data_IF_001605454129
#
_entry.id   IF_001605454129
#
_cell.length_a   1.000
_cell.length_b   1.000
_cell.length_c   1.000
_cell.angle_alpha   90.00
_cell.angle_beta   90.00
_cell.angle_gamma   90.00
#
_symmetry.space_group_name_H-M   'P 1'
#
loop_
_entity.id
_entity.type
_entity.pdbx_description
1 polymer ?
#
# COMPACT_ATOMS: atom_id res chain seq x y z
N UNK A 1 10.21 33.62 -24.93
CA UNK A 1 10.68 32.50 -24.76
C UNK A 1 9.88 31.30 -23.59
N UNK A 2 9.20 31.28 -23.86
CA UNK A 2 8.00 30.20 -22.99
C UNK A 2 9.01 29.15 -22.26
N UNK A 3 9.08 29.22 -21.08
CA UNK A 3 10.27 28.15 -20.03
C UNK A 3 9.41 27.13 -20.19
N UNK A 4 9.91 25.75 -21.08
CA UNK A 4 8.07 24.78 -21.39
C UNK A 4 8.76 24.42 -19.34
N UNK A 5 7.59 24.43 -18.60
CA UNK A 5 7.63 23.83 -17.46
C UNK A 5 7.72 22.20 -17.64
N UNK A 6 8.93 21.70 -17.32
CA UNK A 6 8.73 20.18 -17.56
C UNK A 6 8.18 19.80 -16.06
N UNK A 7 7.62 19.06 -16.47
CA UNK A 7 6.07 18.81 -15.32
C UNK A 7 7.21 18.16 -14.21
N UNK A 8 6.81 18.47 -13.61
CA UNK A 8 7.58 17.86 -11.82
C UNK A 8 7.12 16.16 -11.59
N UNK A 9 8.61 15.40 -11.54
CA UNK A 9 8.19 14.03 -11.86
C UNK A 9 8.19 13.82 -10.16
N UNK A 10 7.35 13.56 -9.29
CA UNK A 10 6.72 13.28 -8.13
C UNK A 10 8.32 11.61 -7.68
N UNK A 11 8.51 12.40 -6.28
CA UNK A 11 9.60 11.40 -6.03
C UNK A 11 9.05 10.05 -5.82
N UNK A 12 7.45 10.58 -5.60
CA UNK A 12 6.86 9.08 -4.58
C UNK A 12 5.42 9.45 -4.70
N UNK A 13 4.69 8.30 -5.16
CA UNK A 13 3.07 8.03 -5.34
C UNK A 13 2.60 6.82 -3.99
N UNK A 14 1.64 7.21 -3.49
CA UNK A 14 1.11 6.46 -2.29
C UNK A 14 -0.53 6.65 -3.01
N UNK A 15 -0.39 4.64 -2.34
CA UNK A 15 -1.39 4.15 -3.76
C UNK A 15 -2.59 3.30 -3.06
N UNK A 16 -3.93 3.60 -2.19
CA UNK A 16 -4.90 2.53 -2.18
C UNK A 16 -5.73 2.57 -2.83
N UNK A 17 -6.36 0.91 -2.93
CA UNK A 17 -7.92 0.45 -3.19
C UNK A 17 -9.08 1.24 -2.94
N UNK A 18 -9.74 1.79 -3.37
CA UNK A 18 -10.98 2.47 -3.00
C UNK A 18 -12.23 1.87 -3.86
N UNK A 19 -13.15 2.15 -3.99
CA UNK A 19 -14.63 2.09 -4.42
C UNK A 19 -14.54 2.53 -5.18
N UNK A 20 -13.91 3.77 -5.96
CA UNK A 20 -13.72 4.56 -6.94
C UNK A 20 -12.98 3.99 -7.73
N UNK A 21 -12.00 2.46 -7.53
CA UNK A 21 -10.71 2.47 -7.62
C UNK A 21 -9.44 2.45 -6.84
N UNK A 22 -9.02 3.10 -7.47
CA UNK A 22 -6.91 4.24 -6.51
C UNK A 22 -7.92 5.00 -6.49
N UNK A 23 -7.36 5.67 -5.19
CA UNK A 23 -7.30 6.69 -4.74
C UNK A 23 -5.56 6.92 -4.69
N UNK A 24 -4.23 7.86 -5.34
CA UNK A 24 -3.23 8.03 -5.44
C UNK A 24 -2.72 9.67 -4.96
N UNK A 25 -1.99 9.30 -3.92
CA UNK A 25 -1.33 10.87 -3.38
C UNK A 25 -0.04 10.86 -3.85
N UNK A 26 0.37 11.88 -3.87
CA UNK A 26 1.57 12.56 -3.89
C UNK A 26 1.65 14.29 -3.85
N UNK A 27 3.25 14.57 -2.86
CA UNK A 27 3.55 15.77 -3.68
C UNK A 27 3.91 16.34 -5.28
N UNK A 28 3.66 17.25 -5.56
CA UNK A 28 4.15 17.94 -6.94
C UNK A 28 5.09 19.35 -6.80
N UNK A 29 5.40 19.49 -5.66
CA UNK A 29 6.56 20.30 -5.03
C UNK A 29 5.39 21.62 -5.12
N UNK A 30 4.14 22.30 -5.25
CA UNK A 30 3.70 22.96 -4.88
C UNK A 30 2.76 22.38 -3.89
N UNK A 31 2.56 20.90 -3.01
CA UNK A 31 2.02 20.41 -1.96
C UNK A 31 1.25 19.20 -2.62
N UNK A 32 0.51 18.96 -1.87
CA UNK A 32 -0.12 17.44 -1.52
C UNK A 32 -1.22 17.66 -2.64
N UNK A 33 -1.12 16.87 -3.48
CA UNK A 33 -2.37 16.60 -4.44
C UNK A 33 -2.74 15.37 -3.88
N UNK A 34 -4.30 14.89 -4.87
CA UNK A 34 -4.54 13.41 -4.51
C UNK A 34 -5.47 13.62 -6.43
N UNK A 35 -5.51 12.21 -6.75
CA UNK A 35 -6.15 11.50 -8.00
C UNK A 35 -6.94 10.35 -7.83
N UNK A 36 -7.49 10.33 -8.58
CA UNK A 36 -8.53 9.04 -8.37
C UNK A 36 -8.70 8.64 -10.00
N UNK A 37 -8.60 7.20 -9.77
CA UNK A 37 -8.40 6.08 -11.24
C UNK A 37 -8.92 5.01 -10.63
N UNK A 38 -9.93 4.72 -12.34
CA UNK A 38 -10.85 3.60 -12.48
C UNK A 38 -10.08 2.24 -12.55
N UNK A 39 -8.92 2.42 -13.11
CA UNK A 39 -8.27 1.26 -13.20
C UNK A 39 -6.14 1.03 -12.63
N UNK A 40 -5.81 0.46 -11.99
CA UNK A 40 -4.53 0.69 -11.87
C UNK A 40 -3.31 0.91 -13.09
N UNK A 41 -3.59 0.06 -13.57
CA UNK A 41 -3.29 0.78 -15.53
C UNK A 41 -3.57 2.51 -15.67
N UNK A 42 -4.25 3.18 -15.74
CA UNK A 42 -4.76 4.46 -15.98
C UNK A 42 -3.73 5.11 -14.76
N UNK A 43 -3.59 4.46 -13.72
CA UNK A 43 -2.88 5.09 -12.36
C UNK A 43 -1.69 4.67 -12.91
N UNK A 44 -1.14 3.74 -13.59
CA UNK A 44 0.35 3.92 -13.82
C UNK A 44 0.97 4.63 -15.37
N UNK A 45 0.13 5.04 -15.99
CA UNK A 45 -0.10 6.08 -16.77
C UNK A 45 0.21 7.08 -16.47
N UNK A 46 -0.58 7.91 -15.52
CA UNK A 46 -0.61 9.24 -15.21
C UNK A 46 0.40 9.30 -13.89
N UNK A 47 0.83 8.33 -13.33
CA UNK A 47 2.10 8.46 -12.47
C UNK A 47 3.47 7.82 -13.36
N UNK A 48 3.36 7.79 -14.48
CA UNK A 48 4.68 7.59 -15.80
C UNK A 48 6.31 8.31 -15.06
N UNK A 49 6.07 9.21 -14.73
CA UNK A 49 7.33 9.91 -14.52
C UNK A 49 7.84 9.90 -12.86
N UNK A 50 6.63 9.20 -12.00
CA UNK A 50 7.11 8.86 -10.85
C UNK A 50 8.26 7.89 -10.48
N UNK A 51 8.88 8.12 -9.44
CA UNK A 51 10.79 6.78 -9.32
C UNK A 51 10.02 6.06 -8.45
N UNK A 52 8.80 6.49 -7.38
CA UNK A 52 8.81 5.14 -6.35
C UNK A 52 7.15 5.14 -6.53
N UNK A 53 5.94 4.25 -6.88
CA UNK A 53 4.97 4.05 -6.65
C UNK A 53 4.28 2.86 -5.74
N UNK A 54 4.19 3.37 -4.33
CA UNK A 54 3.77 2.30 -3.24
C UNK A 54 2.42 1.99 -3.39
N UNK A 55 1.73 0.66 -3.45
CA UNK A 55 0.58 0.64 -3.06
C UNK A 55 0.33 -0.76 -2.50
N UNK A 56 -0.88 -0.26 -1.80
CA UNK A 56 -1.50 -1.14 -0.87
C UNK A 56 -1.96 -2.79 -1.19
N UNK A 57 -1.19 -3.09 -2.06
CA UNK A 57 -1.49 -4.54 -2.63
C UNK A 57 -0.79 -5.26 -2.73
N UNK A 58 -1.14 -6.96 -2.57
CA UNK A 58 -0.27 -8.12 -2.59
C UNK A 58 0.39 -8.18 -3.73
N UNK A 59 1.82 -8.15 -4.29
CA UNK A 59 2.69 -7.95 -4.94
C UNK A 59 3.50 -9.71 -4.93
N UNK A 60 3.64 -10.19 -5.79
CA UNK A 60 3.99 -12.34 -5.89
C UNK A 60 3.02 -12.73 -5.17
N UNK A 61 2.65 -14.02 -5.70
CA UNK A 61 1.18 -14.71 -4.42
C UNK A 61 1.90 -15.52 -4.66
N UNK A 62 0.96 -16.34 -3.74
CA UNK A 62 1.77 -17.71 -3.10
C UNK A 62 1.62 -18.55 -3.99
N UNK A 63 2.04 -19.67 -4.21
CA UNK A 63 1.75 -21.01 -4.79
C UNK A 63 2.23 -22.41 -4.36
N UNK A 64 2.16 -23.17 -4.88
CA UNK A 64 2.39 -24.78 -4.06
C UNK A 64 3.49 -24.80 -3.60
N UNK A 65 4.63 -24.28 -4.31
CA UNK A 65 5.86 -24.68 -3.39
C UNK A 65 6.22 -24.11 -2.44
N UNK A 66 5.71 -22.43 -2.29
CA UNK A 66 5.81 -21.29 -1.30
C UNK A 66 4.37 -21.05 -1.13
N UNK A 67 3.20 -21.76 -0.09
CA UNK A 67 2.01 -21.48 -0.14
C UNK A 67 1.86 -20.13 1.07
N UNK A 68 2.65 -19.72 1.78
CA UNK A 68 2.72 -18.47 2.48
C UNK A 68 3.82 -17.48 2.45
N UNK A 69 3.67 -16.44 1.71
CA UNK A 69 4.79 -15.37 1.51
C UNK A 69 5.54 -15.03 2.74
N UNK A 70 6.74 -15.23 2.61
CA UNK A 70 7.67 -14.65 3.81
C UNK A 70 7.56 -13.08 4.26
N UNK A 71 6.76 -12.29 3.34
CA UNK A 71 6.66 -11.03 3.85
C UNK A 71 5.51 -10.69 4.76
N UNK A 72 4.59 -11.72 4.25
CA UNK A 72 3.11 -11.94 5.14
C UNK A 72 3.37 -12.34 6.99
N UNK A 73 4.41 -13.18 6.51
CA UNK A 73 4.66 -14.05 8.09
C UNK A 73 5.62 -12.92 8.86
N UNK A 74 6.44 -11.88 8.11
CA UNK A 74 7.35 -11.42 8.84
C UNK A 74 6.53 -10.05 9.36
N UNK A 75 5.38 -9.36 8.61
CA UNK A 75 4.32 -8.62 9.10
C UNK A 75 3.33 -8.71 9.82
N UNK A 76 3.22 -9.65 10.22
CA UNK A 76 2.00 -10.77 11.39
C UNK A 76 3.16 -10.42 12.39
N UNK A 77 4.60 -10.82 12.51
CA UNK A 77 5.32 -11.10 13.48
C UNK A 77 5.37 -9.56 13.95
N UNK A 78 5.98 -8.67 12.99
CA UNK A 78 6.26 -7.24 13.33
C UNK A 78 5.21 -6.59 14.37
N UNK A 79 3.92 -6.92 13.61
CA UNK A 79 2.39 -6.30 14.27
C UNK A 79 2.07 -6.68 15.12
N UNK A 80 1.89 -8.06 15.84
CA UNK A 80 1.80 -8.68 16.92
C UNK A 80 0.53 -8.92 17.46
N UNK A 81 -0.18 -7.82 18.04
CA UNK A 81 -1.69 -7.54 18.69
C UNK A 81 -2.29 -6.92 17.25
N UNK A 82 -1.93 -6.87 16.19
CA UNK A 82 -2.58 -5.97 15.33
C UNK A 82 -2.31 -7.13 14.08
N UNK A 83 -1.54 -8.23 14.20
CA UNK A 83 -1.43 -9.58 13.14
C UNK A 83 -2.75 -9.76 12.06
N UNK A 84 -3.32 -9.81 12.61
CA UNK A 84 -4.77 -10.16 12.11
C UNK A 84 -5.80 -8.83 10.77
N UNK A 85 -4.85 -8.15 10.59
CA UNK A 85 -4.60 -7.09 9.37
C UNK A 85 -4.11 -7.41 8.62
N UNK A 86 -2.95 -8.32 8.43
CA UNK A 86 -2.41 -8.80 7.51
C UNK A 86 -2.73 -10.11 7.09
N UNK A 87 -3.96 -10.06 5.79
CA UNK A 87 -4.34 -11.11 5.25
C UNK A 87 -3.56 -12.32 4.55
N UNK A 88 -4.31 -13.31 4.46
CA UNK A 88 -3.27 -14.29 3.11
C UNK A 88 -3.94 -14.20 1.56
N UNK A 89 -3.00 -13.58 1.06
CA UNK A 89 -3.27 -13.42 -0.50
C UNK A 89 -3.56 -14.44 -1.23
N UNK A 90 -4.38 -14.56 -2.06
CA UNK A 90 -4.92 -16.06 -2.74
C UNK A 90 -3.83 -16.18 -3.83
N UNK A 91 -4.01 -17.61 -4.38
CA UNK A 91 -2.85 -17.73 -5.17
C UNK A 91 -3.24 -17.25 -6.51
N UNK A 92 -2.62 -17.05 -7.61
CA UNK A 92 -2.68 -16.34 -8.95
C UNK A 92 -4.10 -17.30 -9.75
N UNK A 93 -4.15 -18.19 -9.61
CA UNK A 93 -5.24 -18.97 -9.99
C UNK A 93 -6.65 -18.64 -9.04
N UNK A 94 -6.65 -18.82 -8.19
CA UNK A 94 -7.99 -18.55 -7.19
C UNK A 94 -8.25 -16.96 -7.47
N UNK A 95 -7.46 -16.22 -7.54
CA UNK A 95 -7.56 -14.77 -7.73
C UNK A 95 -8.53 -14.00 -8.91
N UNK A 96 -8.01 -15.22 -10.09
CA UNK A 96 -8.92 -15.16 -11.25
C UNK A 96 -10.25 -15.98 -11.42
N UNK A 97 -11.04 -16.89 -10.03
CA UNK A 97 -12.02 -17.29 -10.38
C UNK A 97 -13.22 -16.48 -10.36
N UNK A 98 -14.06 -17.35 -11.05
CA UNK A 98 -15.26 -16.50 -11.35
C UNK A 98 -16.23 -16.61 -10.42
N UNK A 99 -16.00 -17.20 -9.04
CA UNK A 99 -17.13 -16.85 -7.67
C UNK A 99 -15.86 -17.27 -6.87
N UNK A 100 -17.28 -16.86 -5.64
CA UNK A 100 -15.67 -16.96 -4.43
C UNK A 100 -16.19 -18.43 -4.02
N UNK A 101 -16.56 -19.23 -4.30
CA UNK A 101 -16.52 -21.26 -4.12
C UNK A 101 -15.31 -21.81 -5.11
N UNK A 102 -15.32 -21.50 -6.46
CA UNK A 102 -14.51 -21.31 -7.22
C UNK A 102 -12.94 -21.10 -6.70
N UNK A 103 -13.02 -20.05 -6.27
CA UNK A 103 -11.54 -19.35 -5.83
C UNK A 103 -11.16 -20.01 -4.31
N UNK A 104 -12.04 -20.58 -3.82
CA UNK A 104 -12.04 -21.39 -2.17
C UNK A 104 -11.46 -22.94 -2.95
N UNK A 105 -11.74 -23.39 -3.61
CA UNK A 105 -11.68 -24.95 -3.96
C UNK A 105 -10.23 -24.74 -5.25
N UNK A 106 -9.65 -23.58 -5.84
CA UNK A 106 -8.86 -23.71 -6.04
C UNK A 106 -7.50 -23.26 -4.92
N UNK A 107 -7.84 -22.26 -3.98
CA UNK A 107 -6.73 -21.82 -3.29
C UNK A 107 -6.35 -22.99 -2.05
N UNK A 108 -7.11 -23.72 -2.05
CA UNK A 108 -7.44 -25.24 -0.95
C UNK A 108 -6.35 -26.10 -2.04
N UNK A 109 -6.85 -26.33 -2.73
CA UNK A 109 -5.77 -27.20 -4.07
C UNK A 109 -4.20 -26.47 -4.17
N UNK A 110 -4.35 -25.49 -4.65
CA UNK A 110 -2.90 -24.91 -4.67
C UNK A 110 -1.89 -24.27 -3.35
N UNK A 111 -2.51 -23.61 -2.66
CA UNK A 111 -2.00 -23.69 -1.21
C UNK A 111 -2.29 -23.93 0.26
N UNK A 112 -2.98 -25.13 0.07
CA UNK A 112 -3.70 -25.77 1.51
C UNK A 112 -4.17 -25.25 2.53
N UNK A 113 -5.10 -23.63 1.90
CA UNK A 113 -6.07 -22.89 2.65
C UNK A 113 -7.09 -22.72 1.65
N UNK A 114 -8.37 -22.33 2.79
CA UNK A 114 -9.30 -21.85 1.78
C UNK A 114 -9.47 -20.18 2.17
N UNK A 115 -10.02 -19.62 0.90
CA UNK A 115 -9.74 -18.54 0.80
C UNK A 115 -11.06 -17.42 1.59
N UNK A 116 -10.37 -16.35 2.36
CA UNK A 116 -11.54 -15.28 3.14
C UNK A 116 -12.51 -14.52 2.15
N UNK A 117 -13.45 -14.32 3.05
CA UNK A 117 -14.09 -13.24 2.22
C UNK A 117 -13.51 -11.97 2.28
N UNK A 118 -12.56 -11.49 2.57
CA UNK A 118 -11.80 -10.20 2.49
C UNK A 118 -10.88 -10.46 1.72
N UNK A 119 -10.22 -11.73 1.74
CA UNK A 119 -9.19 -12.12 0.63
C UNK A 119 -9.50 -11.63 -0.91
N UNK A 120 -11.18 -12.10 -0.90
CA UNK A 120 -11.90 -12.71 -2.30
C UNK A 120 -12.32 -11.14 -2.51
N UNK A 121 -12.76 -10.25 -1.99
CA UNK A 121 -13.33 -8.46 -1.90
C UNK A 121 -11.65 -8.03 -2.74
N UNK A 122 -10.72 -8.45 -2.43
CA UNK A 122 -9.51 -7.62 -3.52
C UNK A 122 -8.60 -8.61 -4.35
N UNK A 123 -9.14 -9.69 -5.02
CA UNK A 123 -9.21 -10.41 -5.93
C UNK A 123 -9.07 -9.65 -7.42
N UNK A 124 -10.05 -8.44 -7.54
CA UNK A 124 -9.91 -7.93 -9.00
C UNK A 124 -8.77 -7.23 -8.68
N UNK A 125 -8.23 -6.40 -7.65
CA UNK A 125 -7.17 -5.45 -7.55
C UNK A 125 -6.19 -6.08 -7.75
N UNK A 126 -5.89 -6.91 -6.83
CA UNK A 126 -4.95 -8.08 -7.07
C UNK A 126 -4.92 -8.38 -8.48
N UNK A 127 -5.32 -9.03 -9.18
CA UNK A 127 -5.68 -9.30 -10.46
C UNK A 127 -5.42 -8.47 -11.62
N UNK A 128 -5.60 -6.94 -11.03
CA UNK A 128 -5.43 -5.72 -12.11
C UNK A 128 -3.55 -5.15 -11.72
N UNK A 129 -3.05 -5.21 -10.37
CA UNK A 129 -1.89 -5.28 -10.28
C UNK A 129 -1.24 -6.19 -10.95
N UNK A 130 -1.37 -7.44 -10.59
CA UNK A 130 -0.60 -8.50 -11.28
C UNK A 130 -0.40 -8.35 -12.79
N UNK A 131 -1.16 -7.89 -13.20
CA UNK A 131 -1.03 -8.05 -15.09
C UNK A 131 -0.49 -7.25 -15.53
N UNK A 132 -0.55 -5.96 -14.97
CA UNK A 132 0.18 -4.79 -15.07
C UNK A 132 1.09 -4.99 -15.21
N UNK A 133 2.31 -5.64 -14.29
CA UNK A 133 3.05 -5.98 -13.74
C UNK A 133 3.95 -7.01 -14.23
N UNK A 134 3.15 -7.84 -15.01
CA UNK A 134 3.47 -9.29 -15.64
C UNK A 134 4.02 -8.58 -17.11
N UNK A 135 2.73 -7.96 -17.72
CA UNK A 135 3.07 -7.28 -19.04
C UNK A 135 4.14 -5.68 -19.49
N UNK A 136 4.16 -5.36 -17.95
CA UNK A 136 5.25 -3.91 -17.88
C UNK A 136 6.64 -4.40 -16.58
N UNK A 137 7.44 -4.88 -17.66
CA UNK A 137 8.93 -4.99 -16.63
C UNK A 137 9.27 -4.30 -16.46
N UNK A 138 8.90 -2.54 -16.88
CA UNK A 138 9.27 -1.48 -16.26
C UNK A 138 8.88 -0.84 -15.34
N UNK A 139 7.41 -1.20 -14.82
CA UNK A 139 7.08 -0.83 -14.14
C UNK A 139 7.28 -1.74 -12.45
N UNK A 140 8.04 -2.42 -12.93
CA UNK A 140 8.25 -3.80 -11.37
C UNK A 140 9.73 -2.72 -11.02
N UNK A 141 10.41 -1.75 -11.85
CA UNK A 141 11.46 -0.93 -11.08
C UNK A 141 11.04 0.22 -10.40
N UNK A 142 9.69 0.35 -10.70
CA UNK A 142 9.15 1.55 -9.62
C UNK A 142 7.74 1.32 -8.80
N UNK A 143 6.91 0.06 -8.86
CA UNK A 143 5.83 -0.30 -7.85
C UNK A 143 6.14 -1.11 -6.95
N UNK A 144 6.32 -1.02 -5.83
CA UNK A 144 6.58 -1.75 -4.77
C UNK A 144 5.05 -2.04 -3.58
N UNK A 145 4.48 -3.02 -3.37
CA UNK A 145 4.34 -3.44 -2.21
C UNK A 145 4.36 -2.63 -1.05
N UNK A 146 3.37 -2.19 -0.45
CA UNK A 146 3.74 -1.76 0.98
C UNK A 146 2.48 -2.00 1.92
N UNK A 147 2.52 -2.17 3.01
CA UNK A 147 1.32 -2.73 3.91
C UNK A 147 0.92 -1.50 5.21
N UNK A 148 0.16 -0.84 5.09
CA UNK A 148 -0.64 0.52 5.72
C UNK A 148 -0.34 0.02 6.82
N UNK A 149 -0.61 -0.64 8.03
CA UNK A 149 -0.15 -0.92 9.20
C UNK A 149 0.94 -1.22 9.87
N UNK A 150 2.40 -1.70 8.90
CA UNK A 150 3.82 -1.57 9.08
C UNK A 150 4.48 -0.43 8.74
N UNK A 151 3.53 0.35 7.63
CA UNK A 151 3.99 1.52 7.12
C UNK A 151 4.13 2.58 8.95
N UNK A 152 2.52 2.63 9.06
CA UNK A 152 2.52 3.07 10.07
C UNK A 152 3.13 2.55 11.84
N UNK A 153 3.94 1.32 11.48
CA UNK A 153 4.82 1.10 12.75
C UNK A 153 5.84 1.58 12.16
N UNK A 154 6.15 1.45 11.35
CA UNK A 154 7.69 2.43 11.33
C UNK A 154 7.55 3.88 11.51
N UNK A 155 6.33 3.99 11.26
CA UNK A 155 6.38 5.71 11.74
C UNK A 155 6.33 6.08 13.71
N UNK A 156 5.30 4.94 14.09
CA UNK A 156 5.25 5.26 15.03
C UNK A 156 6.32 4.61 16.05
N UNK A 157 7.86 4.86 15.97
CA UNK A 157 9.07 4.17 16.56
C UNK A 157 8.57 2.52 16.78
N UNK A 158 8.40 2.24 15.95
CA UNK A 158 8.31 0.07 16.07
C UNK A 158 7.48 -0.15 17.20
N UNK A 159 6.03 0.37 17.14
CA UNK A 159 4.95 -0.08 17.97
C UNK A 159 3.22 0.34 17.44
N UNK A 160 3.06 -1.05 16.91
CA UNK A 160 1.80 -1.06 16.63
C UNK A 160 0.64 -0.08 16.92
N UNK A 161 -0.51 0.68 15.89
CA UNK A 161 -1.12 1.57 16.55
C UNK A 161 -2.49 0.78 16.84
N UNK A 162 -2.99 1.42 18.39
CA UNK A 162 -3.50 1.31 19.24
C UNK A 162 -4.85 0.75 18.88
N UNK A 163 -5.34 1.90 17.96
CA UNK A 163 -6.94 1.76 17.57
C UNK A 163 -7.04 1.34 16.36
N UNK A 164 -8.18 0.88 15.81
CA UNK A 164 -8.49 0.48 14.56
C UNK A 164 -9.31 1.80 13.60
N UNK A 165 -8.17 1.54 12.31
CA UNK A 165 -8.45 2.51 11.39
C UNK A 165 -9.61 3.22 10.95
N UNK A 166 -11.18 1.94 11.37
CA UNK A 166 -12.47 2.60 10.79
C UNK A 166 -12.93 3.31 12.37
N UNK A 167 -12.04 3.46 13.15
CA UNK A 167 -13.13 4.45 14.49
C UNK A 167 -12.23 5.89 14.62
N UNK A 168 -12.72 7.00 15.27
CA UNK A 168 -12.31 8.38 15.40
C UNK A 168 -11.08 8.28 15.57
N UNK A 169 -10.74 7.72 16.78
CA UNK A 169 -9.28 7.68 17.45
C UNK A 169 -8.59 7.01 16.72
N UNK A 170 -8.85 5.91 16.03
CA UNK A 170 -7.68 4.87 14.89
C UNK A 170 -7.15 6.48 13.78
N UNK A 171 -8.20 6.99 13.48
CA UNK A 171 -7.73 8.24 12.39
C UNK A 171 -6.78 9.15 13.39
N UNK A 172 -7.42 9.77 13.99
CA UNK A 172 -6.61 10.50 14.78
C UNK A 172 -4.96 10.28 15.06
N UNK A 173 -4.72 9.13 15.77
CA UNK A 173 -3.92 8.52 15.94
C UNK A 173 -2.63 8.34 14.64
N UNK A 174 -3.35 7.83 13.48
CA UNK A 174 -2.87 7.85 12.34
C UNK A 174 -2.24 9.16 11.48
N UNK A 175 -3.30 10.29 11.74
CA UNK A 175 -3.18 11.62 11.55
C UNK A 175 -2.09 12.38 12.37
N UNK A 176 -1.95 12.14 13.50
CA UNK A 176 -0.66 12.49 14.63
C UNK A 176 0.71 11.84 14.02
N UNK A 177 1.09 10.77 13.87
CA UNK A 177 1.87 9.86 13.31
C UNK A 177 2.51 10.37 11.98
N UNK A 178 1.39 10.87 11.07
CA UNK A 178 1.45 11.49 9.73
C UNK A 178 2.27 12.78 9.87
N UNK A 179 1.50 13.56 10.75
CA UNK A 179 2.15 15.32 10.62
C UNK A 179 2.97 15.32 11.04
N UNK A 180 3.86 14.23 11.84
CA UNK A 180 5.37 14.65 12.35
C UNK A 180 6.21 14.75 10.74
N UNK A 181 5.94 13.86 9.71
CA UNK A 181 6.92 13.82 8.48
C UNK A 181 6.15 14.47 7.16
N UNK A 182 5.01 14.62 7.61
CA UNK A 182 3.62 15.26 6.23
C UNK A 182 2.35 16.43 7.12
N UNK A 183 3.00 17.81 7.61
CA UNK A 183 2.43 18.55 8.37
C UNK A 183 0.89 19.06 7.52
N UNK A 184 0.66 18.66 6.38
CA UNK A 184 -0.23 18.87 5.34
C UNK A 184 -1.12 17.58 5.01
N UNK A 185 -0.90 16.74 5.87
CA UNK A 185 -2.00 15.30 5.63
C UNK A 185 -3.27 15.31 6.16
N UNK A 186 -3.71 16.10 7.23
CA UNK A 186 -4.65 16.28 7.64
C UNK A 186 -5.92 17.44 7.10
N UNK A 187 -5.01 18.42 5.75
CA UNK A 187 -5.54 19.38 5.34
C UNK A 187 -5.70 18.41 3.88
N UNK A 188 -5.27 17.81 3.41
CA UNK A 188 -5.48 16.68 2.02
C UNK A 188 -6.82 15.54 2.52
N UNK A 189 -6.70 15.03 3.61
CA UNK A 189 -7.64 14.29 4.66
C UNK A 189 -9.10 14.82 4.26
N UNK A 190 -8.82 16.12 4.95
CA UNK A 190 -10.09 17.04 4.66
C UNK A 190 -10.71 17.39 3.29
N UNK A 191 -9.88 18.06 2.58
CA UNK A 191 -10.06 18.30 1.25
C UNK A 191 -10.85 16.96 0.61
N UNK A 192 -10.05 15.87 0.48
CA UNK A 192 -10.65 14.95 -0.16
C UNK A 192 -11.93 14.29 0.29
N UNK A 193 -11.89 14.08 1.82
CA UNK A 193 -13.84 13.93 2.27
C UNK A 193 -14.64 14.96 1.47
N UNK A 194 -14.44 15.75 1.57
CA UNK A 194 -15.51 17.37 0.88
C UNK A 194 -15.41 17.23 -0.75
N UNK A 195 -14.91 16.61 -1.41
CA UNK A 195 -14.38 16.74 -2.81
C UNK A 195 -15.28 15.11 -3.08
N UNK A 196 -15.28 14.43 -2.92
CA UNK A 196 -15.41 12.83 -3.11
C UNK A 196 -17.03 12.97 -2.09
N UNK A 197 -17.44 12.11 -2.82
CA UNK A 197 -18.27 10.81 -1.80
C UNK A 197 -18.23 9.72 -1.35
N UNK A 198 -18.73 9.79 -0.03
CA UNK A 198 -18.36 8.80 1.07
C UNK A 198 -18.06 7.20 0.82
N UNK A 199 -19.21 7.13 -0.48
CA UNK A 199 -19.34 5.63 -0.95
C UNK A 199 -18.14 5.22 -2.02
N UNK A 200 -17.45 6.29 -2.55
CA UNK A 200 -16.28 6.39 -3.50
C UNK A 200 -14.96 5.84 -2.88
N UNK A 201 -14.52 7.01 -1.53
CA UNK A 201 -13.64 7.14 -0.85
C UNK A 201 -13.47 7.44 0.98
N UNK A 202 -12.90 6.44 1.50
CA UNK A 202 -12.84 6.76 2.92
C UNK A 202 -11.67 6.88 3.58
N UNK A 203 -11.96 7.55 4.48
CA UNK A 203 -10.67 8.46 5.28
C UNK A 203 -9.78 7.27 5.30
N UNK A 204 -9.85 6.16 5.82
CA UNK A 204 -8.91 5.02 6.04
C UNK A 204 -8.07 4.61 4.63
N UNK A 205 -8.44 4.65 3.14
CA UNK A 205 -7.74 4.58 1.93
C UNK A 205 -7.22 5.98 1.72
N UNK A 206 -7.55 7.36 2.20
CA UNK A 206 -6.89 8.47 2.18
C UNK A 206 -5.76 8.00 3.03
N UNK A 207 -5.75 7.92 4.10
CA UNK A 207 -4.64 7.82 5.42
C UNK A 207 -3.32 6.47 4.93
N UNK A 208 -4.26 5.60 4.01
CA UNK A 208 -3.49 4.23 3.54
C UNK A 208 -2.63 4.76 2.55
N UNK A 209 -2.95 5.79 1.65
CA UNK A 209 -2.44 6.08 0.81
C UNK A 209 -1.17 7.29 1.05
N UNK A 210 -1.22 8.03 2.17
CA UNK A 210 -0.45 8.98 2.68
C UNK A 210 0.61 8.25 3.29
N UNK A 211 0.02 7.27 4.12
CA UNK A 211 1.16 6.62 4.80
C UNK A 211 1.97 6.04 4.00
N UNK A 212 1.90 5.29 2.51
CA UNK A 212 2.22 4.29 1.69
C UNK A 212 3.32 6.10 0.77
N UNK A 213 2.62 6.84 0.41
CA UNK A 213 3.43 8.13 0.51
C UNK A 213 4.53 8.69 0.94
N UNK A 214 4.53 8.60 2.17
CA UNK A 214 5.46 9.17 3.35
C UNK A 214 6.36 8.51 3.37
N UNK A 215 6.30 6.74 3.00
CA UNK A 215 7.14 5.60 2.59
C UNK A 215 8.21 5.68 1.80
N UNK A 216 7.14 5.96 0.50
CA UNK A 216 8.00 6.20 -0.54
C UNK A 216 8.65 7.39 -1.21
N UNK A 217 8.76 8.24 -0.07
CA UNK A 217 9.77 9.89 0.29
C UNK A 217 11.06 9.35 0.78
N UNK A 218 10.97 8.36 1.96
CA UNK A 218 11.71 7.83 2.52
C UNK A 218 13.39 7.80 1.96
N UNK A 219 14.53 8.35 2.39
CA UNK A 219 15.57 8.18 1.89
C UNK A 219 16.30 6.76 1.79
N UNK A 220 16.72 6.35 1.20
CA UNK A 220 17.55 5.13 1.02
C UNK A 220 17.89 4.04 2.33
N UNK A 221 18.60 5.04 3.04
CA UNK A 221 19.30 5.28 4.03
C UNK A 221 18.24 4.71 5.38
N UNK A 222 16.88 4.92 5.20
CA UNK A 222 15.46 4.85 6.08
C UNK A 222 14.64 3.79 5.59
N UNK A 223 14.67 4.00 4.28
CA UNK A 223 13.78 2.62 3.14
C UNK A 223 14.11 1.17 3.93
N UNK A 224 13.46 0.56 4.65
CA UNK A 224 13.35 -1.10 5.19
C UNK A 224 12.95 -1.81 3.72
N UNK A 225 13.29 -3.22 3.44
CA UNK A 225 12.68 -4.39 2.89
C UNK A 225 12.30 -4.78 4.15
N UNK A 226 10.80 -5.76 4.40
CA UNK A 226 10.32 -6.48 5.40
C UNK A 226 11.03 -7.88 5.37
N UNK A 227 11.54 -8.57 4.31
CA UNK A 227 11.85 -9.46 4.75
C UNK A 227 13.71 -8.86 3.76
N UNK A 228 14.49 -9.67 4.23
CA UNK A 228 16.33 -9.23 3.62
C UNK A 228 16.35 -9.84 2.36
N UNK A 229 16.27 -10.70 1.74
CA UNK A 229 16.12 -11.74 1.05
C UNK A 229 14.66 -11.83 0.54
N UNK A 230 14.21 -11.30 -0.12
CA UNK A 230 12.95 -11.22 -1.03
C UNK A 230 12.69 -12.63 -2.03
N UNK A 231 11.77 -13.57 -1.63
CA UNK A 231 12.06 -14.35 -2.65
C UNK A 231 11.01 -14.21 -3.99
N UNK A 232 10.79 -14.31 -5.12
CA UNK A 232 10.17 -14.34 -5.93
C UNK A 232 8.31 -15.47 -6.01
N UNK A 233 7.54 -15.29 -6.76
CA UNK A 233 6.66 -16.31 -7.33
C UNK A 233 6.85 -17.00 -8.08
N UNK A 234 6.01 -17.91 -8.99
CA UNK A 234 6.19 -18.57 -9.66
C UNK A 234 6.38 -17.57 -10.75
N UNK A 235 5.94 -16.72 -11.03
CA UNK A 235 6.27 -15.50 -12.11
C UNK A 235 7.22 -14.32 -12.38
N UNK A 236 8.44 -14.72 -11.22
CA UNK A 236 9.23 -13.86 -11.02
C UNK A 236 8.48 -12.64 -10.32
N UNK A 237 7.51 -12.50 -9.82
CA UNK A 237 7.07 -11.28 -8.85
C UNK A 237 7.60 -11.37 -7.56
N UNK A 238 8.65 -10.37 -6.95
CA UNK A 238 9.00 -9.84 -5.66
C UNK A 238 7.98 -10.19 -4.57
N UNK A 239 7.86 -11.75 -3.75
CA UNK A 239 7.14 -11.15 -2.59
C UNK A 239 8.00 -10.12 -1.54
N UNK A 240 7.77 -9.23 -1.77
CA UNK A 240 8.38 -7.98 -0.24
C UNK A 240 7.55 -6.91 -0.17
N UNK A 241 7.48 -6.57 0.89
CA UNK A 241 6.74 -5.46 1.65
C UNK A 241 8.05 -4.04 1.87
N UNK A 242 7.56 -3.08 1.40
CA UNK A 242 8.75 -1.83 1.77
C UNK A 242 8.04 -1.34 3.09
N UNK A 243 8.84 -0.48 3.98
CA UNK A 243 8.19 0.36 4.82
C UNK A 243 9.44 1.31 5.47
N UNK A 244 9.15 2.41 6.22
CA UNK A 244 10.63 3.60 6.84
C UNK A 244 10.33 3.34 8.00
N UNK A 245 11.76 2.95 9.18
CA UNK A 245 11.56 3.35 10.33
C UNK A 245 12.60 4.53 10.51
N UNK A 246 11.49 5.53 11.44
CA UNK A 246 12.19 6.46 11.64
C UNK A 246 12.22 6.42 13.51
N UNK A 247 13.90 7.13 13.65
CA UNK A 247 14.30 6.81 15.12
C UNK A 247 13.48 8.18 15.41
N UNK A 248 12.40 8.21 16.53
CA UNK A 248 11.91 8.96 17.11
C UNK A 248 12.81 9.94 17.59
N UNK A 249 12.93 11.04 16.75
CA UNK A 249 13.76 12.05 17.74
C UNK A 249 13.24 12.55 19.00
N UNK A 250 13.89 12.43 20.12
CA UNK A 250 13.46 12.94 21.70
C UNK A 250 12.76 14.58 21.68
N UNK A 251 11.45 14.70 21.57
CA UNK A 251 10.78 15.78 22.19
C UNK A 251 12.19 16.75 22.63
N UNK A 252 12.28 17.99 22.28
CA UNK A 252 13.30 18.92 23.30
C UNK A 252 12.55 19.01 24.40
N UNK A 253 13.29 18.50 26.13
CA UNK A 253 12.61 18.89 27.17
C UNK A 253 12.31 19.98 27.69
N UNK A 254 10.68 20.28 27.34
CA UNK A 254 10.51 21.68 27.61
C UNK A 254 9.91 22.45 26.58
N UNK A 255 8.65 21.58 26.26
CA UNK A 255 7.54 22.48 25.33
C UNK A 255 6.48 22.09 26.05
#
# INVERSE_FOLDING_TARGET
MDAVHKPYAPLSVGVDGCRAGWIAVADLGDGLTYRLHASFAELLASWSTAQRILVDIPIGLPWRDCPSRPCDRQARALLGPRASSVFSPPSRRASRAANIGQARAWNLDEVGRSLSAQAWGICKKIVEVDRVLLEDTSANRKVFEVHPEVCFWGLNGGKPMRHRKSKPEGVRERLAALSVRLPAADHLLQRVLRETRRQDVLADDVLDALVAHVTGRAVEAELRRLVGVPSEDDEGLQMQMLFCEYELTPLPPGS
#
